data_IF_584157141631
#
_entry.id   IF_584157141631
#
_cell.length_a   1.000
_cell.length_b   1.000
_cell.length_c   1.000
_cell.angle_alpha   90.00
_cell.angle_beta   90.00
_cell.angle_gamma   90.00
#
_symmetry.space_group_name_H-M   'P 1'
#
loop_
_entity.id
_entity.type
_entity.pdbx_description
1 polymer ?
#
# COMPACT_ATOMS: atom_id res chain seq x y z
N UNK A 1 -10.14 4.25 -10.55
CA UNK A 1 -8.62 5.24 -11.13
C UNK A 1 -7.71 4.58 -10.32
N UNK A 2 -6.97 3.12 -10.89
CA UNK A 2 -5.64 2.46 -9.30
C UNK A 2 -4.34 3.50 -9.64
N UNK A 3 -4.57 4.44 -9.74
CA UNK A 3 -3.17 5.58 -9.32
C UNK A 3 -2.99 6.90 -8.27
N UNK A 4 -1.48 6.52 -7.98
CA UNK A 4 -1.80 8.09 -6.73
C UNK A 4 -1.81 9.17 -7.51
N UNK A 5 -2.11 10.12 -6.14
CA UNK A 5 -1.62 11.46 -6.70
C UNK A 5 -0.60 11.99 -7.67
N UNK A 6 -0.74 12.53 -8.86
CA UNK A 6 0.47 13.06 -8.92
C UNK A 6 1.18 13.97 -8.09
N UNK A 7 2.64 14.16 -8.19
CA UNK A 7 3.67 14.71 -7.57
C UNK A 7 3.53 15.55 -7.92
N UNK A 8 3.47 16.69 -8.96
CA UNK A 8 3.05 17.85 -9.39
C UNK A 8 2.15 18.96 -8.57
N UNK A 9 0.87 17.80 -8.57
CA UNK A 9 -0.02 18.28 -8.02
C UNK A 9 -0.48 17.90 -6.74
N UNK A 10 0.61 17.97 -6.05
CA UNK A 10 0.46 17.78 -4.58
C UNK A 10 1.98 18.17 -3.84
N UNK A 11 2.92 17.40 -3.78
CA UNK A 11 4.07 17.49 -3.27
C UNK A 11 5.20 18.12 -3.95
N UNK A 12 4.99 18.07 -4.89
CA UNK A 12 6.73 19.17 -5.90
C UNK A 12 5.74 19.73 -7.19
N UNK A 13 5.05 20.96 -6.49
CA UNK A 13 4.58 21.67 -7.16
C UNK A 13 5.33 22.71 -8.33
N UNK A 14 6.52 22.12 -8.23
CA UNK A 14 7.96 23.13 -9.38
C UNK A 14 7.29 24.46 -9.30
N UNK A 15 7.00 25.61 -8.04
CA UNK A 15 6.69 26.63 -8.53
C UNK A 15 7.65 27.49 -9.37
N UNK A 16 8.91 27.89 -9.42
CA UNK A 16 9.73 27.84 -10.28
C UNK A 16 9.89 28.02 -11.98
N UNK A 17 9.10 26.54 -12.52
CA UNK A 17 9.42 25.68 -13.66
C UNK A 17 7.81 26.54 -14.88
N UNK A 18 8.02 26.58 -15.63
CA UNK A 18 7.24 26.87 -16.81
C UNK A 18 5.75 26.16 -16.83
N UNK A 19 5.03 27.52 -17.01
CA UNK A 19 3.71 27.08 -17.14
C UNK A 19 3.12 25.52 -17.64
N UNK A 20 3.65 25.28 -18.75
CA UNK A 20 3.57 23.80 -19.07
C UNK A 20 4.24 22.64 -18.71
N UNK A 21 4.70 23.06 -17.44
CA UNK A 21 5.57 22.28 -16.73
C UNK A 21 4.99 21.67 -15.22
N UNK A 22 4.37 22.43 -14.60
CA UNK A 22 3.47 22.64 -13.08
C UNK A 22 2.49 22.01 -13.32
N UNK A 23 1.70 21.78 -12.25
CA UNK A 23 0.36 21.59 -12.33
C UNK A 23 -0.64 22.51 -12.48
N UNK A 24 -1.74 22.27 -12.51
CA UNK A 24 -2.80 23.38 -12.88
C UNK A 24 -2.93 24.38 -11.06
N UNK A 25 -2.50 23.33 -9.95
CA UNK A 25 -2.86 23.88 -8.86
C UNK A 25 -1.83 24.86 -8.51
N UNK A 26 -2.07 25.89 -7.51
CA UNK A 26 -1.32 26.78 -6.97
C UNK A 26 -0.33 26.10 -5.88
N UNK A 27 0.73 26.73 -5.29
CA UNK A 27 1.78 26.44 -4.56
C UNK A 27 1.69 27.18 -3.81
N UNK A 28 1.56 26.48 -2.47
CA UNK A 28 1.30 27.11 -0.86
C UNK A 28 2.70 26.84 -0.32
N UNK A 29 3.40 27.83 0.77
CA UNK A 29 4.21 27.68 1.39
C UNK A 29 3.76 26.99 3.09
N UNK A 30 4.43 26.10 3.16
CA UNK A 30 4.83 25.22 4.48
C UNK A 30 4.74 26.07 5.95
N UNK A 31 4.37 25.01 6.91
CA UNK A 31 5.66 25.60 8.50
C UNK A 31 6.91 25.39 8.44
N UNK A 32 7.77 25.01 7.19
CA UNK A 32 9.03 25.16 7.28
C UNK A 32 9.33 25.77 5.74
N UNK A 33 10.12 26.89 6.48
CA UNK A 33 10.73 27.99 5.32
C UNK A 33 11.34 27.15 4.18
N UNK A 34 11.09 27.72 2.91
CA UNK A 34 11.65 27.37 1.67
C UNK A 34 11.05 25.80 0.90
N UNK A 35 10.07 25.10 1.70
CA UNK A 35 9.12 23.72 1.16
C UNK A 35 7.77 24.29 1.24
N UNK A 36 7.53 23.62 -0.01
CA UNK A 36 5.94 24.12 -0.82
C UNK A 36 4.95 22.53 -1.14
N UNK A 37 4.15 22.90 -0.96
CA UNK A 37 3.20 21.71 -1.37
C UNK A 37 1.96 22.70 -2.66
N UNK A 38 0.98 21.97 -3.21
CA UNK A 38 -0.26 22.24 -3.62
C UNK A 38 -1.10 23.17 -2.57
N UNK A 39 -2.49 24.04 -2.77
CA UNK A 39 -3.35 24.30 -1.90
C UNK A 39 -4.01 23.25 -1.64
N UNK A 40 -3.89 22.08 -1.78
CA UNK A 40 -5.09 20.92 -2.02
C UNK A 40 -4.72 20.18 -0.40
N UNK A 41 -3.61 20.52 -0.21
CA UNK A 41 -2.81 20.00 1.16
C UNK A 41 -2.62 21.06 2.16
N UNK A 42 -3.94 22.13 2.75
CA UNK A 42 -3.02 23.24 3.42
C UNK A 42 -3.31 22.63 4.94
N UNK A 43 -3.62 21.53 5.40
CA UNK A 43 -3.36 20.93 6.65
C UNK A 43 -2.05 20.21 6.96
N UNK A 44 -1.54 19.75 5.64
CA UNK A 44 -0.46 18.98 5.71
C UNK A 44 0.79 20.22 5.55
N UNK A 45 0.17 21.39 5.06
CA UNK A 45 1.24 22.36 4.49
C UNK A 45 1.82 22.98 5.91
N UNK A 46 0.70 23.28 7.23
CA UNK A 46 0.95 23.26 8.74
C UNK A 46 1.67 22.54 9.54
N UNK A 47 1.55 21.05 9.53
CA UNK A 47 2.55 20.31 9.70
C UNK A 47 4.05 19.87 9.24
N UNK A 48 4.38 20.85 8.16
CA UNK A 48 5.62 20.17 7.24
C UNK A 48 6.68 19.75 8.24
N UNK A 49 6.85 20.34 9.44
CA UNK A 49 7.81 20.05 10.48
C UNK A 49 7.84 19.04 11.23
N UNK A 50 6.76 18.13 10.93
CA UNK A 50 6.61 16.85 11.31
C UNK A 50 6.41 15.72 10.52
N UNK A 51 6.92 16.07 9.42
CA UNK A 51 7.21 14.59 8.06
C UNK A 51 8.44 15.37 7.36
N UNK A 52 8.55 14.39 6.73
CA UNK A 52 9.79 14.65 5.55
C UNK A 52 9.43 14.30 3.92
N UNK A 53 9.23 14.95 2.94
CA UNK A 53 8.96 15.69 2.02
C UNK A 53 10.34 14.21 1.04
N UNK A 54 9.93 13.21 0.54
CA UNK A 54 11.15 12.54 -0.55
C UNK A 54 10.96 12.74 -1.41
N UNK A 55 11.78 13.47 -2.56
CA UNK A 55 11.35 14.53 -3.95
C UNK A 55 12.41 13.19 -5.10
N UNK A 56 13.49 12.40 -4.34
CA UNK A 56 14.56 11.63 -4.69
C UNK A 56 13.81 10.39 -5.77
N UNK A 57 12.79 9.89 -5.17
CA UNK A 57 12.56 9.34 -5.65
C UNK A 57 11.66 8.69 -6.96
N UNK A 58 12.17 7.76 -8.13
CA UNK A 58 12.25 7.84 -9.10
C UNK A 58 12.42 6.68 -9.96
N UNK A 59 12.13 6.09 -10.92
CA UNK A 59 12.09 4.82 -11.81
C UNK A 59 11.86 5.10 -13.42
N UNK A 60 12.50 4.22 -14.10
CA UNK A 60 12.65 4.22 -15.57
C UNK A 60 11.46 3.41 -16.02
N UNK A 61 10.47 2.71 -15.01
CA UNK A 61 9.24 1.76 -15.30
C UNK A 61 8.36 2.51 -16.21
N UNK A 62 7.48 2.38 -17.35
CA UNK A 62 6.55 2.83 -17.88
C UNK A 62 5.13 1.91 -17.72
N UNK A 63 4.79 0.76 -17.03
CA UNK A 63 3.62 0.46 -16.78
C UNK A 63 3.13 0.72 -15.30
N UNK A 64 2.28 0.21 -15.13
CA UNK A 64 1.84 -0.35 -13.48
C UNK A 64 2.37 -1.23 -13.15
N UNK A 65 2.69 -2.89 -13.64
CA UNK A 65 2.58 -3.95 -13.21
C UNK A 65 4.03 -3.87 -12.61
N UNK A 66 5.00 -3.50 -13.56
CA UNK A 66 6.85 -3.89 -12.77
C UNK A 66 6.66 -2.21 -12.37
N UNK A 67 5.74 -1.42 -12.03
CA UNK A 67 6.19 -0.47 -11.49
C UNK A 67 6.13 -0.57 -9.84
N UNK A 68 4.81 -1.16 -10.07
CA UNK A 68 3.70 -1.48 -8.44
C UNK A 68 5.24 -2.91 -8.09
N UNK A 69 5.52 -3.59 -8.70
CA UNK A 69 5.99 -4.53 -8.28
C UNK A 69 7.02 -3.61 -7.77
N UNK A 70 8.21 -2.86 -8.34
CA UNK A 70 9.14 -2.48 -7.73
C UNK A 70 8.74 -1.70 -6.47
N UNK A 71 7.98 -0.71 -6.59
CA UNK A 71 7.20 0.30 -4.78
C UNK A 71 7.13 -1.02 -3.81
N UNK A 72 6.76 -2.47 -4.19
CA UNK A 72 6.10 -3.44 -3.53
C UNK A 72 7.17 -4.01 -2.44
N UNK A 73 8.38 -4.36 -3.48
CA UNK A 73 9.53 -5.39 -3.09
C UNK A 73 10.36 -4.96 -3.18
N UNK A 74 11.02 -3.38 -3.22
CA UNK A 74 11.95 -2.84 -3.92
C UNK A 74 13.37 -3.08 -4.58
N UNK A 75 12.64 -4.43 -5.74
CA UNK A 75 13.30 -4.58 -6.41
C UNK A 75 12.43 -4.26 -8.05
N UNK A 76 13.68 -4.48 -8.80
CA UNK A 76 12.93 -4.44 -10.32
C UNK A 76 12.56 -5.76 -10.62
N UNK A 77 11.65 -6.01 -11.24
CA UNK A 77 10.78 -6.93 -12.10
C UNK A 77 12.29 -7.52 -13.60
N UNK A 78 12.30 -8.77 -13.08
CA UNK A 78 12.96 -9.29 -14.98
C UNK A 78 12.60 -8.73 -15.88
N UNK A 79 11.27 -8.54 -16.30
CA UNK A 79 10.77 -7.23 -17.29
C UNK A 79 10.32 -6.00 -16.90
N UNK A 80 10.56 -5.15 -17.88
CA UNK A 80 10.79 -3.65 -17.43
C UNK A 80 9.68 -3.23 -18.60
N UNK A 81 9.04 -2.43 -17.92
CA UNK A 81 7.71 -1.71 -18.63
C UNK A 81 6.68 -3.04 -19.00
N UNK A 82 6.04 -3.38 -17.86
CA UNK A 82 5.31 -4.69 -18.15
C UNK A 82 4.23 -4.83 -17.17
N UNK A 83 2.96 -5.23 -17.75
CA UNK A 83 1.76 -5.95 -16.61
C UNK A 83 1.65 -7.27 -16.76
N UNK A 84 3.05 -8.19 -16.16
CA UNK A 84 2.89 -9.48 -16.02
C UNK A 84 1.83 -9.76 -14.77
N UNK A 85 1.12 -11.02 -14.46
CA UNK A 85 0.63 -11.70 -13.63
C UNK A 85 1.32 -11.85 -11.94
N UNK A 86 0.68 -12.10 -11.00
CA UNK A 86 1.65 -12.66 -9.99
C UNK A 86 2.55 -13.92 -10.22
N UNK A 87 3.90 -14.17 -9.82
CA UNK A 87 4.54 -15.37 -9.73
C UNK A 87 4.80 -15.83 -8.44
N UNK A 88 4.83 -16.80 -8.08
CA UNK A 88 5.12 -17.55 -7.08
C UNK A 88 6.47 -17.64 -6.68
N UNK A 89 7.66 -16.98 -8.04
CA UNK A 89 8.83 -16.62 -7.80
C UNK A 89 9.05 -15.37 -8.08
N UNK A 90 8.18 -14.90 -7.38
CA UNK A 90 8.43 -12.90 -7.17
C UNK A 90 9.18 -12.60 -6.08
N UNK A 91 9.66 -11.62 -5.69
CA UNK A 91 10.49 -11.24 -4.47
C UNK A 91 8.99 -10.87 -3.55
N UNK A 92 8.85 -11.13 -2.05
CA UNK A 92 8.29 -10.53 -0.76
C UNK A 92 7.62 -9.44 -0.93
N UNK A 93 6.65 -9.05 -1.38
CA UNK A 93 6.56 -7.62 -0.16
C UNK A 93 7.09 -7.38 0.84
N UNK A 94 7.48 -6.14 0.93
CA UNK A 94 7.82 -5.93 2.30
C UNK A 94 7.09 -5.97 3.64
N UNK A 95 5.92 -6.49 3.40
CA UNK A 95 4.09 -7.12 4.68
C UNK A 95 5.10 -8.68 5.02
N UNK A 96 5.44 -9.23 3.95
CA UNK A 96 5.58 -10.52 3.81
C UNK A 96 6.98 -11.13 4.11
N UNK A 97 7.94 -9.91 3.87
CA UNK A 97 9.52 -10.06 4.72
C UNK A 97 9.50 -9.98 6.52
N UNK A 98 8.21 -8.83 6.75
CA UNK A 98 8.21 -8.73 8.11
C UNK A 98 7.36 -9.75 8.71
N UNK A 99 6.54 -11.09 7.94
CA UNK A 99 6.00 -11.79 8.31
C UNK A 99 7.31 -12.74 8.74
N UNK A 100 8.26 -12.64 8.13
CA UNK A 100 9.34 -13.65 8.17
C UNK A 100 10.00 -13.71 9.01
N UNK A 101 10.66 -12.20 9.71
CA UNK A 101 11.83 -11.93 10.17
C UNK A 101 11.12 -11.55 11.69
N UNK A 102 9.86 -10.98 11.80
CA UNK A 102 9.15 -10.67 12.99
C UNK A 102 7.91 -10.92 13.13
N UNK A 103 7.48 -12.48 12.96
CA UNK A 103 6.15 -12.47 13.38
C UNK A 103 5.59 -12.34 14.48
N UNK A 104 4.17 -11.65 14.48
CA UNK A 104 3.46 -11.55 15.90
C UNK A 104 2.68 -12.64 16.38
N UNK A 105 2.49 -12.82 17.72
CA UNK A 105 1.09 -13.27 18.46
C UNK A 105 0.18 -12.92 18.66
N UNK A 106 -0.11 -11.73 18.37
CA UNK A 106 -0.84 -11.27 19.63
C UNK A 106 -2.12 -11.14 17.92
N UNK A 107 -2.10 -10.99 16.50
CA UNK A 107 -2.88 -11.28 15.45
C UNK A 107 -1.98 -12.44 14.50
N UNK A 108 -3.14 -13.05 13.75
CA UNK A 108 -2.65 -13.94 12.90
C UNK A 108 -1.77 -13.78 12.12
N UNK A 109 -1.92 -12.57 11.67
CA UNK A 109 -1.37 -11.89 10.43
C UNK A 109 -0.01 -10.64 10.43
N UNK A 110 0.89 -10.53 10.26
CA UNK A 110 1.92 -9.32 10.65
C UNK A 110 1.82 -8.35 9.48
N UNK A 111 1.02 -8.60 8.20
CA UNK A 111 0.52 -7.57 7.15
C UNK A 111 -0.54 -7.53 6.78
N UNK A 112 -1.27 -6.48 6.50
CA UNK A 112 -2.56 -6.18 5.72
C UNK A 112 -2.93 -5.60 5.05
N UNK A 113 -3.11 -6.06 3.43
CA UNK A 113 -3.48 -5.20 2.36
C UNK A 113 -5.15 -4.80 2.22
N UNK A 114 -5.31 -3.58 2.44
CA UNK A 114 -6.13 -3.16 2.20
C UNK A 114 -6.98 -2.51 0.83
N UNK A 115 -8.39 -2.62 0.56
CA UNK A 115 -8.32 -2.54 -0.82
C UNK A 115 -7.70 -3.16 -1.77
N UNK A 116 -7.07 -4.73 -1.50
CA UNK A 116 -6.46 -4.93 -2.50
C UNK A 116 -7.68 -6.59 -3.14
N UNK A 117 -6.94 -7.19 -4.10
CA UNK A 117 -5.75 -7.55 -4.45
C UNK A 117 -5.64 -5.87 -5.51
N UNK A 118 -4.31 -5.64 -5.83
CA UNK A 118 -3.72 -4.43 -6.28
C UNK A 118 -4.01 -5.13 -7.67
N UNK A 119 -4.92 -4.22 -8.85
CA UNK A 119 -5.19 -4.71 -9.86
C UNK A 119 -4.67 -3.80 -10.94
N UNK A 120 -3.73 -4.20 -11.61
CA UNK A 120 -2.85 -3.04 -12.96
C UNK A 120 -2.63 -3.46 -14.19
N UNK A 121 -3.57 -3.05 -14.90
CA UNK A 121 -4.77 -1.94 -14.50
C UNK A 121 -6.14 -3.37 -14.31
N UNK A 122 -5.90 -4.48 -15.24
CA UNK A 122 -7.19 -5.21 -15.11
C UNK A 122 -7.43 -6.55 -14.49
N UNK A 123 -6.18 -7.01 -13.77
CA UNK A 123 -5.43 -8.21 -13.21
C UNK A 123 -4.63 -7.96 -12.00
N UNK A 124 -4.48 -8.65 -11.56
CA UNK A 124 -3.58 -8.55 -9.79
C UNK A 124 -2.54 -8.72 -10.67
N UNK A 125 -1.66 -7.46 -9.92
CA UNK A 125 -0.25 -7.29 -9.93
C UNK A 125 0.52 -8.02 -9.62
N UNK A 126 2.02 -7.92 -10.14
CA UNK A 126 2.80 -8.99 -9.12
C UNK A 126 3.56 -8.17 -8.34
N UNK A 127 4.52 -8.67 -7.56
CA UNK A 127 5.06 -8.65 -6.05
C UNK A 127 4.05 -7.84 -4.81
N UNK A 128 2.82 -8.32 -4.69
CA UNK A 128 1.89 -8.08 -3.83
C UNK A 128 1.56 -9.62 -2.54
N UNK A 129 2.51 -10.15 -2.87
CA UNK A 129 2.31 -11.77 -2.12
C UNK A 129 3.37 -11.99 -1.03
N UNK A 130 3.34 -13.15 -0.95
CA UNK A 130 4.73 -13.87 -0.03
C UNK A 130 5.85 -14.37 -0.93
N UNK A 131 5.77 -14.32 -2.59
CA UNK A 131 6.49 -15.37 -3.46
C UNK A 131 7.01 -16.13 -3.01
N UNK A 132 8.57 -16.19 -3.38
CA UNK A 132 8.92 -17.13 -2.97
C UNK A 132 9.58 -17.69 -1.75
N UNK A 133 9.04 -16.64 -0.82
CA UNK A 133 8.67 -17.44 0.63
C UNK A 133 7.15 -18.17 0.93
N UNK A 134 6.55 -18.16 0.03
CA UNK A 134 5.39 -19.17 0.06
C UNK A 134 4.10 -18.61 0.61
N UNK A 135 2.91 -19.22 0.34
CA UNK A 135 1.48 -18.33 0.75
C UNK A 135 1.33 -18.17 2.19
N UNK A 136 2.47 -19.08 3.29
CA UNK A 136 1.73 -18.94 4.40
C UNK A 136 2.56 -17.23 4.86
N UNK A 137 3.31 -17.06 3.96
CA UNK A 137 3.83 -15.60 4.17
C UNK A 137 2.94 -14.36 4.02
N UNK A 138 1.71 -14.53 3.02
CA UNK A 138 0.77 -13.52 2.28
C UNK A 138 0.51 -12.75 3.69
N UNK A 139 0.46 -11.58 2.89
CA UNK A 139 -0.64 -10.67 3.59
C UNK A 139 -2.14 -10.64 3.88
N UNK A 140 -2.87 -10.93 4.63
CA UNK A 140 -4.30 -10.64 5.05
C UNK A 140 -4.65 -9.91 3.95
N UNK A 141 -5.37 -10.01 3.00
CA UNK A 141 -6.64 -9.36 1.99
C UNK A 141 -7.72 -8.72 2.52
N UNK A 142 -7.58 -7.64 3.03
CA UNK A 142 -9.03 -6.86 2.98
C UNK A 142 -9.25 -6.13 1.58
N UNK A 143 -10.61 -6.16 1.30
CA UNK A 143 -11.64 -5.87 0.03
C UNK A 143 -11.71 -4.70 -0.29
N UNK A 144 -12.55 -3.85 -0.60
CA UNK A 144 -13.41 -2.53 -0.76
C UNK A 144 -13.64 -2.68 0.42
N UNK A 145 -13.12 -1.93 1.38
CA UNK A 145 -13.73 -1.31 2.87
C UNK A 145 -14.46 0.06 2.45
N UNK A 146 -14.64 0.41 1.79
CA UNK A 146 -16.49 1.25 1.34
C UNK A 146 -17.70 0.29 1.31
N UNK A 147 -17.69 -0.86 0.46
CA UNK A 147 -18.54 -2.14 0.41
C UNK A 147 -19.05 -2.28 2.03
N UNK A 148 -19.73 -2.61 2.78
CA UNK A 148 -19.93 -3.07 3.77
C UNK A 148 -19.14 -4.02 4.11
N UNK A 149 -18.38 -4.28 5.49
CA UNK A 149 -17.55 -5.54 5.43
C UNK A 149 -18.94 -6.16 5.31
N UNK A 150 -18.66 -7.48 4.12
CA UNK A 150 -18.66 -8.80 4.74
C UNK A 150 -17.54 -9.60 5.41
N UNK A 151 -18.07 -9.58 6.97
CA UNK A 151 -17.15 -9.70 8.02
C UNK A 151 -15.97 -10.89 7.73
N UNK A 152 -14.69 -10.53 8.26
CA UNK A 152 -13.33 -11.65 7.24
C UNK A 152 -13.69 -13.12 7.14
N UNK A 153 -13.50 -13.48 6.11
CA UNK A 153 -13.70 -14.90 5.60
C UNK A 153 -13.02 -15.89 6.96
N UNK A 154 -13.82 -16.38 7.50
CA UNK A 154 -13.17 -17.62 8.70
C UNK A 154 -13.31 -16.76 9.89
N UNK A 155 -13.98 -15.43 10.16
CA UNK A 155 -14.00 -14.53 11.08
C UNK A 155 -15.11 -14.18 11.79
N UNK A 156 -15.83 -14.25 10.55
CA UNK A 156 -17.47 -14.26 10.79
C UNK A 156 -18.10 -15.05 11.65
N UNK A 157 -19.03 -14.38 12.61
CA UNK A 157 -19.26 -15.26 13.51
C UNK A 157 -20.11 -16.84 13.22
N UNK A 158 -19.92 -17.90 13.19
CA UNK A 158 -20.34 -18.71 12.83
C UNK A 158 -21.55 -19.06 13.97
N UNK A 159 -23.02 -19.01 13.00
CA UNK A 159 -24.27 -19.21 13.42
C UNK A 159 -24.13 -20.61 14.31
N UNK A 160 -23.71 -21.19 13.61
CA UNK A 160 -23.91 -22.55 14.03
C UNK A 160 -23.20 -22.79 15.57
N UNK A 161 -22.32 -22.01 16.34
CA UNK A 161 -21.41 -22.32 17.11
C UNK A 161 -22.69 -21.59 18.42
N UNK A 162 -22.64 -22.29 19.41
CA UNK A 162 -23.30 -21.55 20.69
C UNK A 162 -22.32 -21.20 21.57
N UNK A 163 -22.79 -19.60 22.28
CA UNK A 163 -22.60 -18.94 23.15
C UNK A 163 -21.11 -20.11 23.99
N UNK A 164 -22.05 -20.82 24.73
CA UNK A 164 -20.98 -21.84 25.72
C UNK A 164 -19.46 -22.27 25.11
N UNK A 165 -19.78 -23.02 23.83
CA UNK A 165 -18.84 -23.20 23.53
C UNK A 165 -17.56 -22.11 23.05
N UNK A 166 -18.13 -20.94 22.23
CA UNK A 166 -16.88 -19.71 22.67
C UNK A 166 -16.35 -19.22 23.50
N UNK A 167 -17.38 -19.00 24.94
CA UNK A 167 -17.02 -19.40 26.46
C UNK A 167 -16.02 -20.02 26.71
N UNK A 168 -16.15 -21.33 26.11
CA UNK A 168 -15.12 -22.03 27.05
C UNK A 168 -13.89 -22.23 26.17
N UNK A 169 -13.28 -21.49 24.95
CA UNK A 169 -12.41 -21.48 23.93
C UNK A 169 -11.66 -20.48 24.55
N UNK A 170 -12.19 -19.14 25.22
CA UNK A 170 -11.88 -18.22 25.39
C UNK A 170 -11.04 -17.96 27.05
N UNK A 171 -11.61 -18.93 27.52
CA UNK A 171 -11.27 -19.93 29.06
C UNK A 171 -9.61 -20.36 28.69
N UNK A 172 -9.36 -21.09 27.41
CA UNK A 172 -8.49 -21.55 27.26
C UNK A 172 -6.90 -20.37 26.96
N UNK A 173 -7.18 -19.08 26.66
CA UNK A 173 -6.79 -18.23 26.59
C UNK A 173 -5.52 -17.83 27.93
N UNK A 174 -6.10 -18.37 29.13
CA UNK A 174 -6.19 -17.80 30.25
C UNK A 174 -5.26 -18.32 30.72
#
# INVERSE_FOLDING_TARGET
TNGGMSQIDSWDPKPDAPENVRGEFKTIPTSVPGTFVTEHLPRLAKLADQYAIVRSVSHDDLDHGTATYYALTGRRHVLKSANPPPSPNDFPTHGSVLSRFRPTNQFPYSAVHVNGPAFVPLFAGPGQNGGFLGRDYDPLLLGNVEEKPAGLDGLSRMEQLPSVRMSSRQSLLQ
#
